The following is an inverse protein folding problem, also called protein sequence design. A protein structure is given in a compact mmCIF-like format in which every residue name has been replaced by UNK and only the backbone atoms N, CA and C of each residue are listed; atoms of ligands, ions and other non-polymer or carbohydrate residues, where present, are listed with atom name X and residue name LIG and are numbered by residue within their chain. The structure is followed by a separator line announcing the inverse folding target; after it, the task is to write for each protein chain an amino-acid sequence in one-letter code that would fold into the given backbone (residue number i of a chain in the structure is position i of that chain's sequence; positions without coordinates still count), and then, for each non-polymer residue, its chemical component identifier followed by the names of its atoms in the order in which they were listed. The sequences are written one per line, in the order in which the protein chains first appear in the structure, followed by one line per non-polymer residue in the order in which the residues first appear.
data_IF_375377252124
#
_entry.id   IF_375377252124
#
_cell.length_a   1.000
_cell.length_b   1.000
_cell.length_c   1.000
_cell.angle_alpha   90.00
_cell.angle_beta   90.00
_cell.angle_gamma   90.00
#
_symmetry.space_group_name_H-M   'P 1'
#
loop_
_entity.id
_entity.type
_entity.pdbx_description
1 polymer ?
#
# COMPACT_ATOMS: atom_id res chain seq x y z
N UNK A 1 -12.09 -14.29 -7.79
CA UNK A 1 -11.73 -13.45 -7.32
C UNK A 1 -10.68 -13.79 -6.29
N UNK A 2 -9.66 -14.27 -7.25
CA UNK A 2 -8.51 -15.22 -6.16
C UNK A 2 -7.01 -13.92 -6.12
N UNK A 3 -7.39 -12.88 -5.31
CA UNK A 3 -6.42 -11.88 -4.89
C UNK A 3 -5.76 -12.18 -3.91
N UNK A 4 -6.07 -13.34 -3.46
CA UNK A 4 -5.82 -13.77 -1.83
C UNK A 4 -4.67 -14.25 -1.27
N UNK A 5 -4.01 -15.42 -2.31
CA UNK A 5 -2.88 -16.26 -1.63
C UNK A 5 -2.07 -15.73 -2.07
N UNK A 6 -1.72 -15.02 -2.63
CA UNK A 6 -0.29 -14.49 -3.45
C UNK A 6 0.40 -13.31 -2.55
N UNK A 7 -0.40 -12.65 -2.22
CA UNK A 7 -0.61 -11.09 -1.01
C UNK A 7 -0.10 -11.84 0.43
N UNK A 8 -0.80 -13.64 0.91
CA UNK A 8 -0.51 -13.90 2.05
C UNK A 8 0.38 -14.61 2.48
N UNK A 9 0.94 -15.39 0.90
CA UNK A 9 2.56 -15.78 0.76
C UNK A 9 3.65 -14.52 1.23
N UNK A 10 2.65 -12.88 0.42
CA UNK A 10 4.22 -12.09 0.60
C UNK A 10 4.41 -12.03 2.16
N UNK A 11 2.72 -11.29 2.38
CA UNK A 11 3.18 -10.78 4.09
C UNK A 11 3.58 -11.91 5.11
N UNK A 12 3.84 -13.38 4.40
CA UNK A 12 4.25 -14.40 5.57
C UNK A 12 5.97 -14.31 5.26
N UNK A 13 6.23 -14.12 4.01
CA UNK A 13 7.18 -14.21 3.61
C UNK A 13 8.58 -12.31 4.47
N UNK A 14 7.57 -11.42 4.62
CA UNK A 14 8.05 -10.16 5.11
C UNK A 14 7.91 -10.86 6.91
N UNK A 15 6.85 -11.47 7.41
CA UNK A 15 7.21 -11.90 8.39
C UNK A 15 8.32 -12.60 8.86
N UNK A 16 8.47 -13.38 8.02
CA UNK A 16 9.67 -14.08 8.29
C UNK A 16 11.17 -13.30 8.13
N UNK A 17 11.44 -12.64 7.27
CA UNK A 17 12.03 -11.54 6.75
C UNK A 17 12.66 -10.64 8.42
N UNK A 18 11.49 -10.12 8.89
CA UNK A 18 11.66 -9.62 9.83
C UNK A 18 12.23 -10.00 11.28
N UNK A 19 11.24 -11.30 11.18
CA UNK A 19 12.03 -11.82 12.58
C UNK A 19 13.37 -12.41 12.34
N UNK A 20 13.97 -12.91 11.76
CA UNK A 20 15.08 -12.76 11.19
C UNK A 20 16.38 -12.01 11.31
N UNK A 21 15.60 -10.85 10.82
CA UNK A 21 16.25 -9.77 10.82
C UNK A 21 16.25 -8.98 12.64
N UNK A 22 15.72 -9.33 13.16
CA UNK A 22 15.64 -8.81 14.48
C UNK A 22 15.94 -10.01 15.57
N UNK A 23 16.04 -11.44 15.28
CA UNK A 23 17.12 -12.41 15.85
C UNK A 23 17.93 -11.90 15.66
N UNK A 24 18.84 -11.96 14.31
CA UNK A 24 20.22 -11.61 14.27
C UNK A 24 20.81 -10.11 14.56
N UNK A 25 19.91 -9.17 14.77
CA UNK A 25 20.14 -7.99 14.78
C UNK A 25 21.15 -7.75 16.44
N UNK A 26 22.92 -7.86 16.18
CA UNK A 26 23.07 -7.21 17.21
C UNK A 26 23.12 -5.96 18.15
N UNK A 27 22.25 -5.21 17.61
CA UNK A 27 22.09 -3.71 17.92
C UNK A 27 20.51 -4.14 18.75
N UNK A 28 19.82 -5.05 18.66
CA UNK A 28 18.50 -5.80 19.52
C UNK A 28 18.80 -6.38 20.63
N UNK A 29 20.08 -6.97 20.45
CA UNK A 29 20.70 -7.92 21.23
C UNK A 29 21.42 -7.12 22.88
N UNK A 30 21.67 -6.16 21.54
CA UNK A 30 22.57 -5.48 23.25
C UNK A 30 21.83 -4.87 23.59
N UNK A 31 20.88 -3.81 23.11
CA UNK A 31 19.73 -3.01 24.23
C UNK A 31 18.90 -4.13 24.97
N UNK A 32 18.91 -5.47 24.73
CA UNK A 32 17.69 -6.52 25.83
C UNK A 32 19.18 -6.81 27.00
N UNK A 33 20.72 -6.87 26.47
CA UNK A 33 21.33 -7.00 27.50
C UNK A 33 21.57 -5.77 28.75
N UNK A 34 21.24 -4.50 28.35
CA UNK A 34 21.35 -3.81 29.23
C UNK A 34 20.42 -3.45 29.92
N UNK A 35 19.02 -3.61 29.27
CA UNK A 35 18.21 -3.51 30.04
C UNK A 35 18.01 -4.69 31.30
N UNK A 36 18.43 -6.36 31.35
CA UNK A 36 18.64 -7.66 31.79
C UNK A 36 19.74 -6.48 32.84
N UNK A 37 20.56 -6.00 32.78
CA UNK A 37 21.77 -5.52 33.15
C UNK A 37 20.93 -4.69 34.29
N UNK A 38 20.42 -3.69 33.82
CA UNK A 38 19.61 -2.86 34.63
C UNK A 38 18.11 -3.10 35.32
N UNK A 39 18.38 -4.94 35.92
CA UNK A 39 17.49 -5.69 36.66
C UNK A 39 16.11 -5.41 36.21
N UNK A 40 15.76 -5.47 34.86
CA UNK A 40 14.76 -5.87 34.43
C UNK A 40 14.65 -7.43 33.44
N UNK A 41 13.28 -7.77 33.87
CA UNK A 41 12.90 -8.67 32.85
C UNK A 41 11.93 -8.38 31.38
N UNK A 42 12.21 -8.30 30.45
CA UNK A 42 11.27 -8.29 29.22
C UNK A 42 10.65 -9.59 28.19
N UNK A 43 9.64 -8.68 28.15
CA UNK A 43 8.88 -9.20 27.16
C UNK A 43 8.90 -8.30 25.57
N UNK A 44 8.94 -9.00 24.89
CA UNK A 44 8.95 -8.53 23.23
C UNK A 44 7.85 -8.70 22.43
N UNK A 45 6.95 -7.80 22.31
CA UNK A 45 5.55 -8.61 21.15
C UNK A 45 5.76 -6.76 20.21
N UNK A 46 5.58 -8.31 18.72
CA UNK A 46 6.01 -7.37 17.50
C UNK A 46 4.34 -7.23 16.74
N UNK A 47 4.10 -6.33 16.77
CA UNK A 47 2.65 -6.17 15.85
C UNK A 47 2.98 -5.19 14.87
N UNK A 48 2.53 -6.45 13.46
CA UNK A 48 2.75 -5.36 11.91
C UNK A 48 1.10 -5.67 11.37
N UNK A 49 1.18 -4.30 10.66
CA UNK A 49 -0.28 -4.04 10.12
C UNK A 49 0.07 -3.68 8.59
N UNK A 50 -0.24 -4.49 7.79
CA UNK A 50 0.02 -4.09 6.57
C UNK A 50 -1.28 -4.20 5.59
N UNK A 51 -1.79 -3.00 5.19
CA UNK A 51 -3.10 -2.22 4.38
C UNK A 51 -2.32 -2.57 2.66
N UNK A 52 -3.39 -3.67 2.05
CA UNK A 52 -3.09 -4.10 1.03
C UNK A 52 -4.31 -2.70 0.13
N UNK A 53 -3.51 -2.03 -1.00
CA UNK A 53 -4.55 -1.74 -1.93
C UNK A 53 -4.19 -2.03 -3.41
N UNK A 54 -5.17 -2.01 -4.29
CA UNK A 54 -4.75 -2.62 -6.08
C UNK A 54 -4.50 -1.50 -6.17
N UNK A 55 -3.24 -1.98 -6.59
CA UNK A 55 -1.86 -1.19 -7.30
C UNK A 55 -2.62 -0.99 -9.27
N UNK A 56 -3.30 0.17 -8.93
CA UNK A 56 -3.51 0.68 -10.44
C UNK A 56 -2.06 1.09 -10.96
N UNK A 57 -2.36 -0.24 -12.28
CA UNK A 57 -0.82 -0.06 -12.67
C UNK A 57 -0.76 1.11 -13.27
N UNK A 58 0.92 1.35 -14.04
CA UNK A 58 0.99 2.54 -15.16
C UNK A 58 0.07 2.48 -16.60
N UNK A 59 -0.96 2.56 -16.21
CA UNK A 59 -2.32 3.06 -17.25
C UNK A 59 -2.06 4.04 -17.33
N UNK A 60 -2.09 4.84 -15.82
CA UNK A 60 -1.87 6.77 -15.79
C UNK A 60 -1.12 7.52 -17.02
N UNK A 61 -1.53 6.49 -18.44
CA UNK A 61 -0.96 7.06 -19.65
C UNK A 61 -1.23 6.60 -21.19
N UNK A 62 -2.85 6.23 -20.92
CA UNK A 62 -4.00 6.79 -21.61
C UNK A 62 -5.06 7.55 -20.92
N UNK A 63 -4.64 8.87 -21.55
CA UNK A 63 -6.25 10.37 -21.30
C UNK A 63 -7.22 8.98 -21.25
N UNK A 64 -7.71 9.54 -20.00
CA UNK A 64 -9.10 8.71 -20.11
C UNK A 64 -9.87 10.21 -21.26
N UNK A 65 -9.90 9.34 -22.50
CA UNK A 65 -10.52 9.73 -23.89
C UNK A 65 -12.43 9.39 -23.06
N UNK A 66 -12.52 10.59 -22.19
CA UNK A 66 -14.09 10.33 -22.15
C UNK A 66 -15.21 10.40 -23.24
N UNK A 67 -15.18 8.76 -23.71
CA UNK A 67 -16.06 8.70 -24.68
C UNK A 67 -17.64 9.14 -24.18
N UNK A 68 -17.75 10.17 -23.83
CA UNK A 68 -19.18 10.54 -24.46
C UNK A 68 -20.31 10.05 -24.54
N UNK A 69 -21.36 9.57 -24.71
CA UNK A 69 -22.74 10.02 -25.48
C UNK A 69 -22.82 11.42 -25.26
N UNK A 70 -23.93 11.25 -26.50
CA UNK A 70 -24.73 12.54 -26.85
C UNK A 70 -25.68 13.11 -25.62
N UNK A 71 -25.57 11.94 -24.75
CA UNK A 71 -27.03 11.60 -23.42
C UNK A 71 -25.88 12.43 -22.53
N UNK A 72 -24.89 11.84 -22.00
CA UNK A 72 -23.90 11.99 -21.27
C UNK A 72 -23.39 13.97 -21.56
N UNK A 73 -23.52 14.46 -22.94
CA UNK A 73 -23.25 15.83 -22.90
C UNK A 73 -24.43 16.59 -22.16
N UNK A 74 -25.63 15.96 -22.53
CA UNK A 74 -26.44 16.67 -22.70
C UNK A 74 -27.14 16.84 -20.71
N UNK A 75 -26.87 15.87 -19.87
CA UNK A 75 -26.32 15.52 -18.79
C UNK A 75 -25.19 16.63 -18.23
N UNK A 76 -23.97 16.59 -18.40
CA UNK A 76 -22.99 17.55 -18.14
C UNK A 76 -23.50 19.09 -18.05
N UNK A 77 -24.70 19.31 -19.57
CA UNK A 77 -24.91 20.92 -19.42
C UNK A 77 -26.22 21.41 -18.82
N UNK A 78 -27.04 20.22 -17.93
CA UNK A 78 -28.02 20.89 -17.20
C UNK A 78 -27.60 20.68 -15.94
N UNK A 79 -25.91 20.21 -15.94
CA UNK A 79 -25.25 20.82 -14.29
C UNK A 79 -24.27 21.56 -14.34
N UNK A 80 -24.61 22.65 -15.69
CA UNK A 80 -23.68 23.64 -15.83
C UNK A 80 -22.42 23.01 -15.84
N UNK A 81 -21.81 21.96 -16.21
CA UNK A 81 -20.46 22.07 -15.92
C UNK A 81 -19.63 22.09 -17.50
N UNK A 82 -19.00 23.17 -17.74
CA UNK A 82 -18.12 22.89 -18.68
C UNK A 82 -17.01 22.49 -19.71
N UNK A 83 -17.10 21.75 -20.71
CA UNK A 83 -16.03 20.85 -21.05
C UNK A 83 -15.64 21.83 -21.88
N UNK A 84 -14.33 21.87 -21.93
CA UNK A 84 -13.04 22.42 -22.86
C UNK A 84 -12.51 21.70 -23.57
N UNK A 85 -12.89 20.99 -24.75
CA UNK A 85 -12.07 20.02 -25.34
C UNK A 85 -10.77 20.42 -26.05
N UNK A 86 -9.97 20.58 -25.48
CA UNK A 86 -8.25 20.57 -25.98
C UNK A 86 -8.37 20.34 -27.42
N UNK A 87 -7.21 21.28 -27.70
CA UNK A 87 -6.52 21.31 -28.69
C UNK A 87 -5.71 20.50 -29.27
N UNK A 88 -6.25 20.28 -30.55
CA UNK A 88 -5.42 19.42 -31.31
C UNK A 88 -4.09 20.15 -31.87
N UNK A 89 -3.24 18.90 -31.08
CA UNK A 89 -1.49 19.20 -31.31
C UNK A 89 -1.34 18.41 -32.36
#
# INVERSE_FOLDING_TARGET
MEIDDDAKEIVREIGTAINESVENSSKVADAIERLRDAGYEMELTLRLEIGLRPHAGDEAGNEAALNLTDEDVQVLQRMKIRIDPEEKI
#
